data_IF_960827120473
#
_entry.id   IF_960827120473
#
_cell.length_a   1.000
_cell.length_b   1.000
_cell.length_c   1.000
_cell.angle_alpha   90.00
_cell.angle_beta   90.00
_cell.angle_gamma   90.00
#
_symmetry.space_group_name_H-M   'P 1'
#
loop_
_entity.id
_entity.type
_entity.pdbx_description
1 polymer ?
#
# COMPACT_ATOMS: atom_id res chain seq x y z
N UNK A 1 -0.55 3.17 7.33
CA UNK A 1 -0.56 3.37 5.77
C UNK A 1 -1.20 2.81 5.13
N UNK A 2 -1.61 1.56 5.32
CA UNK A 2 -2.67 0.87 4.96
C UNK A 2 -4.05 1.28 4.88
N UNK A 3 -4.32 2.41 5.71
CA UNK A 3 -5.62 3.61 5.48
C UNK A 3 -5.33 4.57 4.66
N UNK A 4 -4.22 5.20 3.94
CA UNK A 4 -3.89 6.59 3.56
C UNK A 4 -3.93 5.60 1.70
N UNK A 5 -3.65 4.44 2.39
CA UNK A 5 -3.63 3.69 0.50
C UNK A 5 -4.90 3.43 -0.05
N UNK A 6 -5.70 2.70 0.81
CA UNK A 6 -6.87 2.79 0.90
C UNK A 6 -8.07 3.28 0.31
N UNK A 7 -8.47 4.82 1.45
CA UNK A 7 -9.11 5.68 1.79
C UNK A 7 -9.23 6.70 0.42
N UNK A 8 -8.56 6.56 -0.37
CA UNK A 8 -8.37 7.25 -1.51
C UNK A 8 -9.46 6.88 -2.61
N UNK A 9 -9.63 5.54 -2.55
CA UNK A 9 -10.02 4.69 -3.75
C UNK A 9 -11.56 4.08 -3.18
N UNK A 10 -11.96 4.28 -2.16
CA UNK A 10 -13.13 3.66 -1.14
C UNK A 10 -14.50 4.18 -2.30
N UNK A 11 -14.83 5.42 -2.14
CA UNK A 11 -15.80 5.96 -2.83
C UNK A 11 -16.10 4.64 -4.32
N UNK A 12 -15.26 4.68 -4.78
CA UNK A 12 -15.16 4.63 -6.43
C UNK A 12 -15.26 2.92 -6.17
N UNK A 13 -14.74 2.16 -4.84
CA UNK A 13 -14.79 0.40 -5.25
C UNK A 13 -15.98 0.23 -4.20
N UNK A 14 -16.74 1.30 -4.07
CA UNK A 14 -18.10 0.65 -3.21
C UNK A 14 -17.98 0.65 -1.86
N UNK A 15 -17.38 1.60 -0.64
CA UNK A 15 -16.71 1.62 0.24
C UNK A 15 -17.21 2.83 0.65
N UNK A 16 -17.52 3.36 1.91
CA UNK A 16 -17.54 4.55 2.41
C UNK A 16 -16.23 4.66 2.99
N UNK A 17 -15.66 5.60 3.41
CA UNK A 17 -14.55 6.14 3.99
C UNK A 17 -14.29 6.11 5.26
N UNK A 18 -15.47 5.83 5.92
CA UNK A 18 -15.38 5.59 7.46
C UNK A 18 -15.76 3.72 7.50
N UNK A 19 -15.54 2.73 6.66
CA UNK A 19 -15.25 1.42 6.35
C UNK A 19 -13.81 1.09 5.75
N UNK A 20 -13.22 2.42 5.25
CA UNK A 20 -12.09 1.79 4.85
C UNK A 20 -11.18 2.05 5.79
N UNK A 21 -11.57 3.24 6.29
CA UNK A 21 -10.53 3.45 7.47
C UNK A 21 -10.48 2.12 8.71
N UNK A 22 -11.60 2.16 8.98
CA UNK A 22 -12.01 0.96 10.18
C UNK A 22 -11.19 -0.29 9.45
N UNK A 23 -10.96 -1.23 8.49
CA UNK A 23 -10.65 -2.10 7.95
C UNK A 23 -9.41 -1.79 7.55
N UNK A 24 -8.97 -0.57 7.58
CA UNK A 24 -7.53 -0.32 7.52
C UNK A 24 -6.87 -0.38 8.78
N UNK A 25 -7.89 -0.21 9.83
CA UNK A 25 -7.06 0.09 11.49
C UNK A 25 -5.58 -0.67 11.78
N UNK A 26 -5.59 -1.99 11.36
CA UNK A 26 -4.61 -3.58 11.92
C UNK A 26 -3.47 -3.57 11.52
N UNK A 27 -3.64 -3.04 9.95
CA UNK A 27 -2.55 -3.16 9.10
C UNK A 27 -1.24 -2.26 8.74
N UNK A 28 -1.44 -1.41 9.75
CA UNK A 28 -0.48 -0.39 9.56
C UNK A 28 0.84 -1.16 10.64
N UNK A 29 2.27 -0.43 10.30
CA UNK A 29 2.93 -1.22 10.82
C UNK A 29 3.48 -2.36 10.60
N UNK A 30 2.98 -2.67 9.45
CA UNK A 30 3.29 -4.06 9.58
C UNK A 30 2.34 -4.94 10.04
N UNK A 31 0.64 -5.14 9.86
CA UNK A 31 -0.07 -5.78 10.82
C UNK A 31 -0.05 -5.52 11.95
N UNK A 32 0.52 -4.63 12.99
CA UNK A 32 0.78 -4.45 14.65
C UNK A 32 1.82 -5.45 14.82
N UNK A 33 2.55 -6.37 13.84
CA UNK A 33 3.43 -7.42 13.88
C UNK A 33 4.90 -7.62 13.23
N UNK A 34 4.85 -6.49 12.76
CA UNK A 34 6.00 -6.24 11.60
C UNK A 34 6.25 -7.39 10.83
N UNK A 35 4.97 -7.38 10.41
CA UNK A 35 4.88 -7.86 8.92
C UNK A 35 4.84 -7.02 7.26
N UNK A 36 4.41 -7.77 6.62
CA UNK A 36 4.17 -6.74 5.09
C UNK A 36 3.87 -5.17 5.64
N UNK A 37 4.24 -4.47 4.51
CA UNK A 37 4.14 -3.03 4.91
C UNK A 37 2.53 -2.57 4.43
N UNK A 38 1.93 -1.73 5.39
CA UNK A 38 0.52 -1.27 5.31
C UNK A 38 0.26 -1.05 3.89
N UNK A 39 1.20 -0.14 3.12
CA UNK A 39 0.88 0.50 1.69
C UNK A 39 0.51 -1.11 0.99
N UNK A 40 1.60 -1.74 1.08
CA UNK A 40 1.43 -3.52 0.38
C UNK A 40 0.18 -3.63 0.39
N UNK A 41 -0.44 -4.20 1.60
CA UNK A 41 -1.39 -4.51 2.19
C UNK A 41 -2.93 -3.38 2.06
N UNK A 42 -2.87 -2.56 1.59
CA UNK A 42 -3.75 -1.23 1.27
C UNK A 42 -3.89 -1.63 -0.28
N UNK A 43 -3.01 -1.44 -0.95
CA UNK A 43 -2.97 -1.89 -2.04
C UNK A 43 -3.30 -3.08 -2.69
N UNK A 44 -3.34 -4.23 -2.14
CA UNK A 44 -3.80 -5.37 -2.25
C UNK A 44 -5.37 -5.28 -2.20
N UNK A 45 -5.65 -4.65 -1.03
CA UNK A 45 -7.39 -4.53 -0.38
C UNK A 45 -8.02 -3.96 -1.55
N UNK A 46 -7.21 -2.64 -2.35
CA UNK A 46 -7.91 -2.09 -3.25
C UNK A 46 -8.15 -2.68 -4.48
N UNK A 47 -7.15 -3.38 -4.81
CA UNK A 47 -7.15 -4.53 -6.42
C UNK A 47 -8.25 -5.39 -5.84
N UNK A 48 -8.67 -5.96 -4.68
CA UNK A 48 -9.27 -7.15 -4.48
C UNK A 48 -10.87 -6.35 -4.68
N UNK A 49 -10.83 -5.11 -4.28
CA UNK A 49 -12.12 -4.60 -4.30
C UNK A 49 -12.70 -4.03 -5.84
N UNK A 50 -11.43 -4.29 -6.75
CA UNK A 50 -11.65 -3.56 -8.26
C UNK A 50 -12.00 -4.08 -9.02
N UNK A 51 -11.95 -5.97 -8.48
CA UNK A 51 -11.99 -7.01 -9.23
C UNK A 51 -10.53 -7.41 -9.76
N UNK A 52 -9.26 -6.93 -9.85
CA UNK A 52 -8.50 -7.32 -10.25
C UNK A 52 -8.07 -9.01 -10.04
N UNK A 53 -7.42 -9.51 -10.41
CA UNK A 53 -7.08 -11.34 -10.82
C UNK A 53 -5.33 -10.94 -10.46
N UNK A 54 -5.15 -12.11 -9.80
CA UNK A 54 -4.10 -12.81 -9.13
C UNK A 54 -2.75 -12.00 -9.53
N UNK A 55 -3.02 -12.03 -11.20
CA UNK A 55 -1.84 -11.65 -11.96
C UNK A 55 -1.49 -10.01 -11.82
N UNK A 56 -2.24 -9.65 -11.80
CA UNK A 56 -2.11 -7.94 -11.31
C UNK A 56 -1.78 -7.70 -9.79
N UNK A 57 -1.82 -8.64 -8.33
CA UNK A 57 -1.80 -8.68 -7.18
C UNK A 57 -0.18 -8.76 -7.19
N UNK A 58 0.44 -10.00 -8.36
CA UNK A 58 1.68 -10.35 -8.48
C UNK A 58 2.64 -9.75 -9.07
N UNK A 59 2.14 -8.63 -10.14
CA UNK A 59 3.01 -7.68 -10.67
C UNK A 59 3.13 -6.32 -9.90
N UNK A 60 2.20 -6.27 -8.85
CA UNK A 60 2.49 -5.10 -7.97
C UNK A 60 3.36 -5.12 -6.93
N UNK A 61 3.27 -7.10 -6.28
CA UNK A 61 4.28 -7.23 -5.51
C UNK A 61 5.91 -7.01 -6.08
N UNK A 62 5.76 -7.73 -7.47
CA UNK A 62 6.45 -8.04 -7.82
C UNK A 62 7.50 -6.86 -8.19
N UNK A 63 7.22 -5.39 -8.70
CA UNK A 63 7.28 -3.97 -8.59
C UNK A 63 7.65 -3.31 -7.95
N UNK A 64 7.00 -3.93 -6.65
CA UNK A 64 7.28 -3.08 -5.11
C UNK A 64 8.90 -3.38 -4.67
N UNK A 65 8.97 -5.35 -4.95
CA UNK A 65 10.14 -5.57 -4.49
C UNK A 65 11.51 -5.33 -4.97
N UNK A 66 10.68 -5.31 -6.36
CA UNK A 66 12.27 -4.77 -7.45
C UNK A 66 12.82 -3.37 -7.03
N UNK A 67 11.63 -2.63 -6.80
CA UNK A 67 12.20 -0.86 -6.19
C UNK A 67 13.07 -0.79 -4.83
N UNK A 68 12.22 -1.55 -4.27
CA UNK A 68 12.52 -1.15 -2.48
C UNK A 68 13.32 -2.45 -1.79
N UNK A 69 13.54 -3.65 -2.52
CA UNK A 69 14.19 -4.92 -1.99
C UNK A 69 13.30 -5.44 -0.94
N UNK A 70 12.24 -4.85 -0.18
CA UNK A 70 11.61 -6.17 0.57
C UNK A 70 10.33 -5.29 0.51
N UNK A 71 9.67 -6.39 1.22
CA UNK A 71 8.05 -6.16 1.80
C UNK A 71 7.55 -6.00 3.01
N UNK A 72 8.51 -6.06 3.84
CA UNK A 72 8.99 -5.96 5.42
C UNK A 72 8.20 -4.88 6.21
N UNK A 73 7.93 -4.28 6.89
CA UNK A 73 7.78 -3.03 7.27
C UNK A 73 8.56 -3.07 7.44
N UNK A 74 9.67 -3.59 9.03
CA UNK A 74 10.86 -3.41 10.19
C UNK A 74 11.73 -2.96 8.46
N UNK A 75 12.19 -3.98 8.05
CA UNK A 75 13.17 -3.60 7.04
C UNK A 75 12.97 -2.85 6.02
N UNK A 76 11.89 -2.23 5.44
CA UNK A 76 11.88 -1.29 4.80
C UNK A 76 12.25 0.03 5.87
N UNK A 77 11.80 0.16 7.27
CA UNK A 77 12.13 1.18 7.73
C UNK A 77 13.41 1.35 8.29
N UNK A 78 14.11 0.19 8.54
CA UNK A 78 15.89 -0.08 8.54
C UNK A 78 16.42 0.66 7.74
N UNK A 79 16.01 0.34 6.36
CA UNK A 79 16.88 0.88 4.91
C UNK A 79 16.49 2.06 4.99
N UNK A 80 15.64 2.65 4.78
CA UNK A 80 15.49 4.05 5.15
C UNK A 80 15.77 4.72 5.99
N UNK A 81 16.11 4.04 7.37
CA UNK A 81 17.12 4.84 8.75
C UNK A 81 18.38 4.73 8.40
N UNK A 82 18.91 3.71 7.42
CA UNK A 82 19.88 3.83 7.44
C UNK A 82 20.50 4.86 6.39
N UNK A 83 19.37 5.42 5.33
CA UNK A 83 19.59 6.35 4.33
C UNK A 83 19.83 7.68 4.72
N UNK A 84 19.09 7.84 6.14
CA UNK A 84 18.72 8.89 6.64
C UNK A 84 17.32 9.78 6.72
N UNK A 85 16.79 8.78 6.37
CA UNK A 85 15.36 9.09 5.99
C UNK A 85 14.49 9.11 7.22
N UNK A 86 13.82 10.28 7.54
CA UNK A 86 12.91 10.10 8.80
C UNK A 86 12.19 8.67 8.39
N UNK A 87 11.14 8.13 9.58
CA UNK A 87 10.38 7.61 9.51
C UNK A 87 9.07 7.88 8.49
N UNK A 88 8.55 9.37 9.18
CA UNK A 88 7.35 9.23 8.58
C UNK A 88 7.39 10.31 6.83
N UNK A 89 8.56 10.50 6.73
CA UNK A 89 8.80 10.88 5.37
C UNK A 89 9.06 9.42 4.24
N UNK A 90 9.67 8.52 4.53
CA UNK A 90 9.82 7.01 3.89
C UNK A 90 8.20 6.56 3.78
N UNK A 91 7.29 6.76 5.11
CA UNK A 91 6.31 6.27 4.76
C UNK A 91 5.17 7.12 4.15
N UNK A 92 5.34 8.19 4.38
CA UNK A 92 4.38 9.41 3.19
C UNK A 92 4.75 8.98 1.65
N UNK A 93 6.15 8.58 1.31
CA UNK A 93 6.69 8.53 0.15
C UNK A 93 6.33 7.23 -0.62
N UNK A 94 6.26 6.18 -0.05
CA UNK A 94 5.55 4.72 -0.03
C UNK A 94 4.17 5.17 -0.36
N UNK A 95 3.26 5.43 0.55
CA UNK A 95 1.72 5.85 0.25
C UNK A 95 1.87 6.35 -1.23
N UNK A 96 3.03 7.55 -1.34
CA UNK A 96 2.21 8.66 -2.67
C UNK A 96 2.33 7.66 -4.06
N UNK A 97 3.50 6.61 -4.06
CA UNK A 97 4.11 5.63 -5.07
C UNK A 97 3.25 4.77 -5.32
N UNK A 98 2.16 4.17 -4.07
CA UNK A 98 1.55 3.08 -4.52
C UNK A 98 0.25 3.64 -4.84
N UNK A 99 -0.07 4.64 -4.16
CA UNK A 99 -1.25 5.44 -4.69
C UNK A 99 -1.39 5.64 -6.09
N UNK A 100 -0.35 6.16 -6.46
CA UNK A 100 -0.03 6.56 -7.59
C UNK A 100 -0.05 4.86 -9.17
N UNK A 101 0.75 4.23 -8.63
CA UNK A 101 0.50 2.83 -9.73
C UNK A 101 -0.82 2.30 -9.21
N UNK A 102 -1.28 2.37 -8.27
CA UNK A 102 -3.28 1.59 -8.66
C UNK A 102 -3.49 2.76 -9.12
N UNK A 103 -3.41 4.09 -9.01
CA UNK A 103 -4.50 4.71 -9.99
C UNK A 103 -4.28 4.38 -11.65
N UNK A 104 -2.91 4.24 -11.94
CA UNK A 104 -3.22 3.64 -13.09
C UNK A 104 -3.65 2.03 -13.39
N UNK A 105 -3.65 1.37 -12.54
CA UNK A 105 -4.09 -0.05 -12.80
C UNK A 105 -5.67 -0.13 -12.34
N UNK A 106 -5.99 0.73 -12.00
CA UNK A 106 -7.72 0.76 -11.08
C UNK A 106 -8.27 1.60 -11.98
N UNK A 107 -7.63 2.85 -12.61
CA UNK A 107 -7.76 3.97 -13.56
C UNK A 107 -7.71 3.74 -14.95
N UNK A 108 -7.58 2.87 -16.11
CA UNK A 108 -6.70 3.52 -16.68
C UNK A 108 -6.96 4.31 -17.23
N UNK A 109 -5.73 4.95 -18.00
CA UNK A 109 -5.75 6.34 -18.96
C UNK A 109 -6.25 5.86 -20.28
N UNK A 110 -7.51 6.36 -20.94
CA UNK A 110 -8.19 5.72 -22.12
C UNK A 110 -7.08 6.61 -23.28
#
# INVERSE_FOLDING_TARGET
CCQSVLIPFARELGLTEEQAYAMGAHFGSGMHCGSACGTVTGALMALGLAGRGEDQSAALLHAFREKHGELSCPALLKKSHDAGIPRKDHCDNLVYETVSALEELIRPQK
#
